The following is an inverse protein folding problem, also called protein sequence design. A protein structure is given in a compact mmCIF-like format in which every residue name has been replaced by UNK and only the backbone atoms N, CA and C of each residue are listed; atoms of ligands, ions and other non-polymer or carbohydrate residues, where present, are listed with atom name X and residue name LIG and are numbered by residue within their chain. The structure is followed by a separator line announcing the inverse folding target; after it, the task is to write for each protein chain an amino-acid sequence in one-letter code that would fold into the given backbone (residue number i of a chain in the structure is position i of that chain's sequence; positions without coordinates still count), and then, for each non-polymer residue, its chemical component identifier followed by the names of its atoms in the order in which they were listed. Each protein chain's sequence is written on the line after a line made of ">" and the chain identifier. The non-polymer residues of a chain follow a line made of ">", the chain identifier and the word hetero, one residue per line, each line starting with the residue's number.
data_IF_670389654770
#
_entry.id   IF_670389654770
#
_cell.length_a   1.000
_cell.length_b   1.000
_cell.length_c   1.000
_cell.angle_alpha   90.00
_cell.angle_beta   90.00
_cell.angle_gamma   90.00
#
_symmetry.space_group_name_H-M   'P 1'
#
loop_
_entity.id
_entity.type
_entity.pdbx_description
1 polymer ?
#
# COMPACT_ATOMS: atom_id res chain seq x y z
N UNK A 1 26.65 -22.41 -12.47
CA UNK A 1 25.14 -23.42 -12.47
C UNK A 1 25.07 -23.40 -10.76
N UNK A 2 23.17 -22.45 -10.16
CA UNK A 2 23.19 -22.47 -9.20
C UNK A 2 22.65 -24.14 -8.80
N UNK A 3 23.28 -24.54 -7.42
CA UNK A 3 22.65 -26.10 -7.06
C UNK A 3 22.40 -25.97 -5.64
N UNK A 4 22.15 -24.79 -4.87
CA UNK A 4 21.46 -24.65 -3.88
C UNK A 4 19.55 -24.11 -4.59
N UNK A 5 18.67 -25.04 -3.99
CA UNK A 5 17.30 -24.11 -3.92
C UNK A 5 16.96 -24.29 -2.79
N UNK A 6 16.64 -23.38 -2.08
CA UNK A 6 15.48 -23.17 -0.52
C UNK A 6 14.37 -22.38 -0.84
N UNK A 7 13.32 -23.44 -0.25
CA UNK A 7 12.16 -23.07 -1.05
C UNK A 7 11.51 -22.58 0.69
N UNK A 8 10.87 -21.51 0.76
CA UNK A 8 10.62 -20.41 2.06
C UNK A 8 8.58 -21.66 1.94
N UNK A 9 8.77 -22.26 3.23
CA UNK A 9 7.23 -22.52 3.49
C UNK A 9 6.29 -21.92 4.14
N UNK A 10 6.78 -21.00 4.53
CA UNK A 10 6.14 -19.83 5.32
C UNK A 10 5.93 -18.46 4.55
N UNK A 11 4.48 -17.84 4.55
CA UNK A 11 3.71 -16.44 4.14
C UNK A 11 5.12 -15.58 4.17
N UNK A 12 5.35 -15.73 5.57
CA UNK A 12 5.98 -14.18 6.37
C UNK A 12 7.27 -14.66 6.89
N UNK A 13 7.66 -14.23 7.83
CA UNK A 13 9.08 -14.63 7.90
C UNK A 13 9.62 -15.94 8.06
N UNK A 14 10.73 -16.27 7.37
CA UNK A 14 11.18 -17.64 7.58
C UNK A 14 12.58 -17.67 8.39
N UNK A 15 13.00 -18.25 9.45
CA UNK A 15 14.90 -18.65 9.58
C UNK A 15 15.11 -19.07 8.77
N UNK A 16 15.51 -18.58 7.38
CA UNK A 16 16.29 -19.07 6.53
C UNK A 16 17.95 -18.95 6.62
N UNK A 17 18.22 -20.22 6.10
CA UNK A 17 19.58 -20.18 6.82
C UNK A 17 20.34 -19.76 5.22
N UNK A 18 21.05 -18.50 5.21
CA UNK A 18 21.58 -17.94 4.18
C UNK A 18 22.78 -18.61 3.55
N UNK A 19 23.22 -19.33 2.68
CA UNK A 19 24.30 -20.17 2.08
C UNK A 19 25.33 -19.74 1.81
N UNK A 20 27.05 -19.79 1.97
CA UNK A 20 27.86 -19.08 1.61
C UNK A 20 28.20 -18.96 0.03
N UNK A 21 27.17 -19.83 -0.49
CA UNK A 21 27.22 -20.35 -2.02
C UNK A 21 26.13 -19.86 -2.52
N UNK A 22 25.85 -18.98 -3.87
CA UNK A 22 24.76 -18.72 -4.77
C UNK A 22 23.76 -19.79 -4.44
N UNK A 23 22.26 -19.11 -3.99
CA UNK A 23 21.24 -20.38 -4.07
C UNK A 23 19.95 -19.04 -4.54
N UNK A 24 18.95 -20.15 -4.59
CA UNK A 24 17.66 -19.07 -5.34
C UNK A 24 16.67 -20.01 -4.32
N UNK A 25 16.22 -18.34 -3.86
CA UNK A 25 14.81 -18.73 -2.37
C UNK A 25 13.70 -18.73 -3.73
N UNK A 26 12.82 -19.70 -3.11
CA UNK A 26 11.55 -19.95 -3.79
C UNK A 26 10.28 -19.34 -2.41
N UNK A 27 9.27 -18.57 -2.12
CA UNK A 27 8.48 -18.45 -1.52
C UNK A 27 7.71 -16.80 -1.58
N UNK A 28 6.78 -16.85 -0.42
CA UNK A 28 6.19 -14.76 -0.84
C UNK A 28 6.83 -14.14 -0.11
N UNK A 29 7.59 -14.12 0.90
CA UNK A 29 8.20 -13.74 1.87
C UNK A 29 7.66 -12.26 1.69
N UNK A 30 6.07 -12.71 2.34
CA UNK A 30 5.09 -11.18 3.15
C UNK A 30 5.68 -11.15 4.86
N UNK A 31 6.66 -10.07 4.54
CA UNK A 31 6.97 -9.36 6.22
C UNK A 31 7.98 -8.05 5.71
N UNK A 32 7.89 -6.97 6.42
CA UNK A 32 8.67 -6.48 6.07
C UNK A 32 10.19 -6.19 6.69
N UNK A 33 10.18 -7.12 7.48
CA UNK A 33 11.95 -7.45 8.06
C UNK A 33 12.81 -7.59 7.20
N UNK A 34 12.43 -8.45 5.88
CA UNK A 34 13.16 -8.62 4.76
C UNK A 34 13.92 -7.20 4.14
N UNK A 35 12.58 -6.13 3.79
CA UNK A 35 13.02 -5.01 3.33
C UNK A 35 13.42 -3.88 4.69
N UNK A 36 13.41 -4.08 5.65
CA UNK A 36 13.75 -3.07 7.18
C UNK A 36 15.08 -2.88 7.28
N UNK A 37 15.65 -3.91 6.37
CA UNK A 37 17.47 -3.56 6.83
C UNK A 37 18.18 -2.17 5.68
N UNK A 38 18.85 -1.35 6.92
CA UNK A 38 19.09 0.01 6.19
C UNK A 38 19.52 0.05 4.37
N UNK A 39 20.14 -0.69 4.42
CA UNK A 39 20.82 -1.15 3.33
C UNK A 39 20.08 -1.08 1.63
N UNK A 40 18.71 -2.29 2.43
CA UNK A 40 17.81 -2.60 1.39
C UNK A 40 16.73 -1.98 1.27
N UNK A 41 16.44 -0.83 2.16
CA UNK A 41 15.30 0.03 2.51
C UNK A 41 15.72 1.30 1.26
N UNK A 42 17.30 1.61 1.94
CA UNK A 42 17.39 3.02 0.97
C UNK A 42 17.31 2.54 -0.58
N UNK A 43 18.31 1.33 -0.97
CA UNK A 43 17.94 1.12 -2.46
C UNK A 43 16.33 0.45 -3.06
N UNK A 44 15.74 0.27 -2.07
CA UNK A 44 14.44 0.32 -2.45
C UNK A 44 13.38 1.55 -2.68
N UNK A 45 13.76 2.86 -1.76
CA UNK A 45 13.46 4.02 -1.92
C UNK A 45 13.71 4.70 -3.29
N UNK A 46 15.23 4.00 -3.67
CA UNK A 46 16.14 5.01 -4.79
C UNK A 46 15.19 4.74 -6.38
N UNK A 47 14.76 3.56 -6.32
CA UNK A 47 13.63 3.17 -6.97
C UNK A 47 13.11 4.29 -8.15
N UNK A 48 13.15 4.38 -9.37
CA UNK A 48 12.23 5.76 -9.66
C UNK A 48 11.77 5.15 -10.91
N UNK A 49 10.88 5.64 -11.63
CA UNK A 49 10.31 5.26 -13.12
C UNK A 49 11.29 5.29 -14.17
N UNK A 50 11.72 4.72 -14.84
CA UNK A 50 12.30 5.02 -15.94
C UNK A 50 12.22 5.90 -17.03
N UNK A 51 10.69 6.28 -17.78
CA UNK A 51 10.16 7.16 -18.38
C UNK A 51 9.38 8.04 -17.62
N UNK A 52 9.36 9.15 -17.43
CA UNK A 52 7.97 10.07 -16.40
C UNK A 52 7.88 11.02 -18.03
N UNK A 53 6.25 10.75 -17.77
CA UNK A 53 5.13 11.35 -18.53
C UNK A 53 4.65 13.31 -18.18
N UNK A 54 4.81 13.83 -18.84
CA UNK A 54 4.28 15.10 -18.39
C UNK A 54 3.39 15.20 -17.47
N UNK A 55 2.30 14.33 -17.89
CA UNK A 55 1.15 13.69 -16.40
C UNK A 55 1.30 13.58 -14.84
N UNK A 56 2.40 12.60 -15.08
CA UNK A 56 3.32 12.13 -13.73
C UNK A 56 4.00 13.48 -13.16
N UNK A 57 4.36 14.27 -13.65
CA UNK A 57 5.49 15.61 -13.31
C UNK A 57 4.63 16.62 -12.84
N UNK A 58 3.15 16.65 -13.27
CA UNK A 58 1.62 17.72 -12.59
C UNK A 58 1.20 17.19 -11.62
N UNK A 59 1.06 16.03 -11.44
CA UNK A 59 0.44 15.07 -10.46
C UNK A 59 1.34 15.34 -9.24
N UNK A 60 2.66 14.62 -9.71
CA UNK A 60 3.50 15.42 -8.33
C UNK A 60 3.64 16.29 -7.91
N UNK A 61 4.09 17.39 -8.82
CA UNK A 61 3.97 19.16 -7.69
C UNK A 61 2.42 19.14 -7.68
N UNK A 62 1.00 18.72 -7.98
CA UNK A 62 0.09 19.06 -7.12
C UNK A 62 0.04 18.22 -5.39
N UNK A 63 0.15 16.82 -5.67
CA UNK A 63 0.54 16.05 -4.65
C UNK A 63 1.33 16.92 -3.88
N UNK A 64 2.04 17.37 -3.73
CA UNK A 64 3.43 18.12 -3.26
C UNK A 64 2.97 19.41 -2.52
N UNK A 65 2.27 19.50 -3.46
CA UNK A 65 1.58 21.46 -2.87
C UNK A 65 0.06 20.63 -2.13
N UNK A 66 -0.28 20.35 -2.10
CA UNK A 66 -1.82 20.47 -1.47
C UNK A 66 -1.84 19.24 -0.41
N UNK A 67 -0.39 18.02 -0.28
CA UNK A 67 -0.71 17.33 0.55
C UNK A 67 -1.67 15.92 1.08
N UNK A 68 -2.56 15.41 0.03
CA UNK A 68 -3.46 14.41 0.46
C UNK A 68 -3.47 13.65 1.28
N UNK A 69 -4.37 12.88 1.32
CA UNK A 69 -4.82 11.63 1.93
C UNK A 69 -5.20 10.73 1.12
N UNK A 70 -3.96 9.46 0.57
CA UNK A 70 -3.92 8.34 -0.09
C UNK A 70 -5.63 7.85 0.49
N UNK A 71 -6.38 7.78 -0.28
CA UNK A 71 -7.36 6.49 -0.23
C UNK A 71 -7.03 5.29 -1.45
N UNK A 72 -6.27 4.35 -0.65
CA UNK A 72 -6.34 3.14 -2.06
C UNK A 72 -7.61 1.71 -1.77
N UNK A 73 -8.72 1.58 -2.80
CA UNK A 73 -9.28 0.55 -2.88
C UNK A 73 -8.56 -0.65 -4.14
N UNK A 74 -8.50 -1.68 -3.71
CA UNK A 74 -8.35 -2.87 -4.59
C UNK A 74 -9.87 -3.74 -4.54
N UNK A 75 -10.63 -3.68 -5.91
CA UNK A 75 -11.73 -4.10 -5.77
C UNK A 75 -11.66 -5.65 -7.01
N UNK A 76 -11.51 -5.03 -8.16
CA UNK A 76 -11.46 -6.04 -9.31
C UNK A 76 -11.40 -7.81 -9.13
N UNK A 77 -10.29 -8.01 -9.05
CA UNK A 77 -9.82 -9.60 -8.57
C UNK A 77 -10.07 -9.76 -7.19
N UNK A 78 -10.37 -8.82 -6.26
CA UNK A 78 -10.55 -9.06 -4.92
C UNK A 78 -11.86 -9.91 -4.46
N UNK A 79 -12.80 -9.02 -5.28
CA UNK A 79 -14.45 -9.36 -5.47
C UNK A 79 -14.80 -10.58 -5.52
N UNK A 80 -13.64 -11.45 -5.83
CA UNK A 80 -13.88 -13.01 -6.50
C UNK A 80 -12.76 -14.24 -6.13
N UNK A 81 -12.02 -13.53 -5.22
CA UNK A 81 -10.69 -14.30 -4.77
C UNK A 81 -11.32 -14.04 -2.93
N UNK A 82 -11.91 -15.50 -2.41
CA UNK A 82 -12.16 -15.62 -1.33
C UNK A 82 -11.49 -15.55 -0.05
N UNK A 83 -10.07 -16.02 -0.68
CA UNK A 83 -8.69 -15.69 0.39
C UNK A 83 -8.56 -14.20 0.73
N UNK A 84 -8.77 -13.08 0.12
CA UNK A 84 -8.14 -11.90 0.29
C UNK A 84 -9.63 -10.73 0.62
N UNK A 85 -10.68 -10.96 -0.01
CA UNK A 85 -11.52 -9.61 0.68
C UNK A 85 -11.83 -8.39 0.49
N UNK A 86 -12.44 -7.57 0.52
CA UNK A 86 -12.37 -6.42 0.33
C UNK A 86 -12.50 -5.64 1.65
N UNK A 87 -11.64 -4.67 2.05
CA UNK A 87 -12.25 -4.09 3.62
C UNK A 87 -13.19 -3.49 3.03
N UNK A 88 -14.30 -3.14 4.37
CA UNK A 88 -15.27 -2.90 4.21
C UNK A 88 -15.54 -1.32 4.33
N UNK A 89 -16.70 -0.50 3.66
CA UNK A 89 -16.80 1.22 4.16
C UNK A 89 -16.98 1.45 5.44
N UNK A 90 -16.86 0.49 6.54
CA UNK A 90 -16.49 1.10 7.75
C UNK A 90 -15.15 1.01 8.34
N UNK A 91 -14.23 0.24 7.59
CA UNK A 91 -12.94 0.28 8.03
C UNK A 91 -12.35 1.46 7.48
N UNK A 92 -12.66 2.29 6.30
CA UNK A 92 -12.60 3.15 5.67
C UNK A 92 -12.83 4.78 6.49
N UNK A 93 -14.31 4.39 7.03
CA UNK A 93 -14.73 5.41 8.07
C UNK A 93 -14.06 5.50 9.36
N UNK A 94 -13.54 4.74 9.76
CA UNK A 94 -12.82 4.59 10.79
C UNK A 94 -11.39 5.14 11.19
N UNK A 95 -10.83 4.86 9.66
CA UNK A 95 -9.58 5.20 9.48
C UNK A 95 -10.00 6.58 9.26
N UNK A 96 -10.47 7.21 8.16
CA UNK A 96 -10.96 9.03 8.13
C UNK A 96 -10.87 9.51 9.54
N UNK A 97 -12.17 8.94 10.06
CA UNK A 97 -12.40 9.35 12.00
C UNK A 97 -10.79 9.54 12.57
N UNK A 98 -10.51 8.88 12.64
CA UNK A 98 -8.80 8.52 13.70
C UNK A 98 -8.10 9.23 12.59
N UNK A 99 -7.83 9.55 11.38
CA UNK A 99 -6.53 10.39 10.73
C UNK A 99 -6.68 11.85 11.13
N UNK A 100 -8.01 12.38 10.48
CA UNK A 100 -8.88 13.93 10.92
C UNK A 100 -9.01 14.36 12.41
N UNK A 101 -8.74 13.14 12.85
CA UNK A 101 -8.40 13.94 14.64
C UNK A 101 -6.70 14.59 14.99
N UNK A 102 -6.03 14.06 14.00
CA UNK A 102 -4.41 14.29 14.33
C UNK A 102 -4.07 14.83 13.32
N UNK A 103 -4.43 15.22 12.49
CA UNK A 103 -4.43 15.55 10.99
C UNK A 103 -4.92 15.99 9.85
N UNK A 104 -4.85 17.67 9.85
CA UNK A 104 -5.82 18.06 8.81
C UNK A 104 -5.12 17.69 7.26
N UNK A 105 -6.44 17.54 6.32
CA UNK A 105 -6.53 17.32 4.90
C UNK A 105 -7.35 18.59 4.58
N UNK A 106 -7.04 18.66 3.10
CA UNK A 106 -7.97 19.77 2.63
C UNK A 106 -8.66 18.42 1.88
N UNK A 107 -8.27 17.82 1.08
CA UNK A 107 -8.36 16.29 -0.09
C UNK A 107 -8.12 15.28 0.47
N UNK A 108 -8.94 14.15 -0.19
CA UNK A 108 -8.53 12.85 -0.27
C UNK A 108 -8.58 12.28 -1.51
N UNK A 109 -7.35 11.86 -1.96
CA UNK A 109 -7.58 11.31 -3.39
C UNK A 109 -7.65 9.91 -3.44
N UNK A 110 -8.54 9.50 -4.64
CA UNK A 110 -8.74 7.64 -4.47
C UNK A 110 -7.84 7.32 -5.35
N UNK A 111 -7.17 6.47 -4.94
CA UNK A 111 -6.71 5.28 -5.95
C UNK A 111 -7.41 3.75 -6.37
N UNK A 112 -7.67 3.44 -7.37
CA UNK A 112 -8.19 2.15 -7.43
C UNK A 112 -8.17 1.30 -8.53
N UNK A 113 -8.23 0.59 -8.98
CA UNK A 113 -8.46 -0.70 -10.05
C UNK A 113 -9.63 -0.33 -10.73
N UNK A 114 -10.90 0.08 -9.73
CA UNK A 114 -12.19 0.41 -10.33
C UNK A 114 -12.31 1.51 -9.83
N UNK A 115 -12.09 2.22 -10.12
CA UNK A 115 -12.54 3.99 -9.81
C UNK A 115 -14.39 4.27 -9.50
N UNK A 116 -14.97 3.69 -10.36
CA UNK A 116 -16.30 3.93 -9.94
C UNK A 116 -17.09 3.01 -8.84
N UNK A 117 -16.61 1.56 -9.21
CA UNK A 117 -16.82 0.98 -7.83
C UNK A 117 -16.14 1.30 -6.44
N UNK A 118 -15.39 2.07 -6.38
CA UNK A 118 -14.47 2.48 -4.98
C UNK A 118 -15.34 3.84 -4.78
N UNK A 119 -15.75 4.42 -5.47
CA UNK A 119 -16.40 5.75 -5.28
C UNK A 119 -18.14 5.00 -4.60
N UNK A 120 -18.50 3.88 -5.15
CA UNK A 120 -19.77 3.66 -5.04
C UNK A 120 -19.25 2.92 -3.26
N UNK A 121 -18.27 2.07 -3.03
CA UNK A 121 -18.35 1.39 -2.21
C UNK A 121 -17.72 2.77 -0.72
N UNK A 122 -16.92 3.55 -1.01
CA UNK A 122 -16.73 4.66 -0.27
C UNK A 122 -18.00 5.71 -0.30
N UNK A 123 -19.10 5.24 -1.42
CA UNK A 123 -20.15 6.56 -1.34
C UNK A 123 -20.85 6.86 0.81
N UNK A 124 -20.65 6.04 2.02
CA UNK A 124 -21.45 5.53 2.72
C UNK A 124 -20.60 6.22 3.85
N UNK A 125 -19.57 7.20 3.06
CA UNK A 125 -18.25 7.61 3.91
C UNK A 125 -18.58 9.31 4.19
N UNK A 126 -18.50 9.67 5.62
CA UNK A 126 -18.64 10.94 5.83
C UNK A 126 -17.07 11.76 6.20
N UNK A 127 -16.43 12.82 5.52
CA UNK A 127 -15.39 13.37 5.53
C UNK A 127 -15.34 14.66 5.59
N UNK A 128 -14.90 15.53 6.54
CA UNK A 128 -14.67 17.17 6.23
C UNK A 128 -13.50 17.29 5.20
N UNK A 129 -13.62 16.66 3.68
CA UNK A 129 -12.67 17.35 2.92
C UNK A 129 -12.75 16.41 1.96
N UNK A 130 -12.58 17.09 0.82
CA UNK A 130 -13.05 16.65 -0.25
C UNK A 130 -12.53 15.28 -0.85
N UNK A 131 -13.63 14.95 -1.31
CA UNK A 131 -12.88 13.30 -1.85
C UNK A 131 -12.41 13.50 -3.43
N UNK A 132 -11.37 13.28 -4.11
CA UNK A 132 -10.81 13.60 -5.26
C UNK A 132 -10.38 11.86 -6.22
N UNK A 133 -11.01 12.14 -7.05
CA UNK A 133 -10.32 10.44 -7.44
C UNK A 133 -9.01 10.65 -8.87
N UNK A 134 -8.08 9.87 -8.54
CA UNK A 134 -6.77 9.75 -9.11
C UNK A 134 -7.12 9.70 -10.38
N UNK A 135 -6.85 10.14 -11.46
CA UNK A 135 -6.37 10.05 -12.77
C UNK A 135 -5.17 9.28 -13.66
N UNK A 136 -5.94 8.11 -13.49
CA UNK A 136 -4.42 7.02 -13.60
C UNK A 136 -4.05 6.95 -15.18
N UNK A 137 -5.50 7.52 -16.11
CA UNK A 137 -4.80 7.33 -17.64
C UNK A 137 -3.77 7.94 -18.14
N UNK A 138 -3.33 7.27 -18.91
CA UNK A 138 -1.82 7.86 -19.61
C UNK A 138 -0.89 7.53 -18.21
N UNK A 139 -0.82 7.34 -17.25
CA UNK A 139 0.39 6.95 -16.46
C UNK A 139 0.55 5.09 -16.31
N UNK A 140 1.91 5.20 -16.53
CA UNK A 140 2.32 3.53 -16.18
C UNK A 140 2.29 3.00 -15.35
N UNK A 141 1.97 1.57 -14.46
CA UNK A 141 1.73 1.25 -13.17
C UNK A 141 2.95 1.59 -12.36
N UNK A 142 4.23 2.11 -12.76
CA UNK A 142 5.39 2.65 -12.15
C UNK A 142 5.15 4.15 -11.48
N UNK A 143 4.58 4.60 -12.65
CA UNK A 143 4.33 6.16 -11.91
C UNK A 143 3.29 6.32 -11.23
N UNK A 144 1.91 5.50 -10.96
CA UNK A 144 0.88 5.67 -10.34
C UNK A 144 1.93 5.30 -8.96
N UNK A 145 2.62 3.93 -8.79
CA UNK A 145 2.82 3.56 -7.59
C UNK A 145 4.06 4.47 -7.49
N UNK A 146 4.62 5.32 -7.81
CA UNK A 146 5.85 6.08 -7.37
C UNK A 146 4.52 7.42 -6.63
N UNK A 147 4.15 7.93 -7.40
CA UNK A 147 3.35 9.02 -6.88
C UNK A 147 2.59 8.40 -5.90
N UNK A 148 1.99 7.14 -5.22
CA UNK A 148 1.57 7.36 -4.12
C UNK A 148 2.46 7.38 -3.17
N UNK A 149 3.86 7.18 -3.21
CA UNK A 149 4.96 7.41 -2.16
C UNK A 149 4.96 8.52 -1.71
N UNK A 150 4.46 9.65 -2.18
CA UNK A 150 4.25 11.19 -1.88
C UNK A 150 3.62 11.85 -1.19
N UNK A 151 2.20 10.62 -0.41
CA UNK A 151 1.35 11.07 0.24
C UNK A 151 1.43 11.80 1.47
N UNK A 152 0.59 12.38 2.21
CA UNK A 152 1.32 12.79 3.50
C UNK A 152 0.45 12.03 4.58
N UNK A 153 -0.56 10.98 3.91
CA UNK A 153 -1.57 9.84 4.86
C UNK A 153 -2.18 8.69 4.35
N UNK A 154 -1.92 8.09 4.96
CA UNK A 154 -2.23 6.50 3.78
C UNK A 154 -3.63 5.48 4.39
N UNK A 155 -4.58 5.68 4.02
CA UNK A 155 -5.24 4.66 4.21
C UNK A 155 -5.54 3.73 3.33
N UNK A 156 -5.06 2.43 3.15
CA UNK A 156 -4.81 1.50 2.17
C UNK A 156 -5.56 0.39 2.20
N UNK A 157 -6.05 -0.59 1.34
CA UNK A 157 -6.84 -1.91 1.01
C UNK A 157 -5.65 -2.94 1.70
N UNK A 158 -6.41 -4.27 1.72
CA UNK A 158 -5.03 -5.49 1.39
C UNK A 158 -4.38 -5.56 -0.04
N UNK A 159 -3.84 -4.72 -0.33
CA UNK A 159 -3.24 -4.77 -2.27
C UNK A 159 -1.63 -4.92 -1.78
N UNK A 160 -0.55 -5.47 -2.21
CA UNK A 160 0.64 -5.24 -1.99
C UNK A 160 1.08 -3.89 -2.81
N UNK A 161 0.93 -3.92 -4.33
CA UNK A 161 0.82 -2.50 -4.76
C UNK A 161 0.48 -1.34 -3.41
N UNK A 162 -0.30 -1.44 -2.79
CA UNK A 162 -0.62 -0.02 -1.66
C UNK A 162 0.09 -0.40 -0.76
N UNK A 163 0.53 -1.53 -0.25
CA UNK A 163 1.32 -1.67 1.03
C UNK A 163 2.70 -0.99 0.43
N UNK A 164 3.37 -1.34 -0.35
CA UNK A 164 5.11 -1.04 -1.11
C UNK A 164 5.40 0.09 -1.24
N UNK A 165 3.77 0.87 -1.90
CA UNK A 165 3.98 2.70 -1.61
C UNK A 165 4.08 3.26 -0.49
N UNK A 166 2.90 2.55 0.64
CA UNK A 166 3.11 3.13 1.99
C UNK A 166 4.22 2.97 2.66
N UNK A 167 4.63 1.83 2.52
CA UNK A 167 5.87 0.91 3.03
C UNK A 167 7.46 2.26 2.39
N UNK A 168 7.37 2.38 1.63
CA UNK A 168 8.25 3.46 0.64
C UNK A 168 7.95 4.81 0.36
N UNK A 169 7.03 5.30 1.36
CA UNK A 169 6.88 6.53 1.45
C UNK A 169 7.54 7.60 1.63
N UNK A 170 7.65 8.65 0.71
CA UNK A 170 8.86 9.56 1.07
C UNK A 170 8.75 10.52 2.49
N UNK A 171 7.54 10.44 2.68
CA UNK A 171 7.69 10.99 4.57
C UNK A 171 7.53 10.00 5.37
N UNK A 172 8.45 9.59 5.83
CA UNK A 172 8.12 8.53 7.04
C UNK A 172 7.22 8.53 8.09
N UNK A 173 7.28 9.76 8.38
CA UNK A 173 6.13 10.36 9.52
C UNK A 173 4.73 10.26 9.17
N UNK A 174 4.67 10.45 8.21
CA UNK A 174 2.59 10.17 7.41
C UNK A 174 2.46 8.59 7.91
N UNK A 175 1.41 9.23 8.68
CA UNK A 175 0.78 7.72 9.12
C UNK A 175 -0.35 7.03 8.14
N UNK A 176 0.26 5.79 8.45
CA UNK A 176 -0.43 4.48 7.14
C UNK A 176 -1.51 3.59 8.58
N UNK A 177 -2.70 3.60 7.91
CA UNK A 177 -3.96 2.51 7.99
C UNK A 177 -3.86 1.26 7.36
N UNK A 178 -3.75 0.30 7.93
CA UNK A 178 -4.01 -0.93 7.30
C UNK A 178 -5.29 -1.88 7.81
N UNK A 179 -5.90 -2.59 6.87
CA UNK A 179 -6.91 -3.64 7.53
C UNK A 179 -6.61 -4.31 7.88
N UNK A 180 -6.69 -4.78 9.23
CA UNK A 180 -6.75 -6.24 10.22
C UNK A 180 -8.01 -7.12 10.37
N UNK A 181 -7.89 -8.70 10.45
CA UNK A 181 -6.94 -8.92 9.45
C UNK A 181 -6.58 -8.44 7.65
N UNK A 182 -5.66 -8.90 7.64
CA UNK A 182 -5.20 -8.39 6.01
C UNK A 182 -5.82 -9.33 4.98
N UNK A 183 -5.69 -10.86 5.42
CA UNK A 183 -6.56 -11.92 4.55
C UNK A 183 -8.01 -12.15 5.21
N UNK A 184 -8.79 -12.03 4.79
CA UNK A 184 -9.73 -12.59 5.15
C UNK A 184 -10.39 -14.06 5.14
N UNK A 185 -9.84 -14.67 4.21
CA UNK A 185 -10.01 -16.08 4.04
C UNK A 185 -9.24 -16.95 4.37
N UNK A 186 -7.53 -16.63 5.06
CA UNK A 186 -6.28 -17.18 5.49
C UNK A 186 -5.94 -16.44 6.34
N UNK A 187 -5.25 -17.00 7.54
CA UNK A 187 -4.09 -16.29 8.15
C UNK A 187 -3.03 -15.35 7.72
N UNK A 188 -2.88 -14.09 8.38
CA UNK A 188 -2.41 -13.26 7.85
C UNK A 188 -0.69 -13.27 8.79
N UNK A 189 0.01 -13.37 8.24
CA UNK A 189 1.57 -13.57 8.57
C UNK A 189 1.96 -11.92 9.51
N UNK A 190 2.24 -12.43 11.05
CA UNK A 190 2.50 -11.52 11.91
C UNK A 190 3.41 -10.31 11.82
N UNK A 191 4.09 -9.91 10.58
CA UNK A 191 5.35 -9.31 10.36
C UNK A 191 4.90 -9.04 8.81
N UNK A 192 3.80 -8.94 8.91
CA UNK A 192 3.34 -8.58 6.89
C UNK A 192 3.16 -6.85 7.15
N UNK A 193 2.29 -6.60 8.61
CA UNK A 193 1.77 -5.48 8.89
C UNK A 193 3.42 -4.41 9.40
N UNK A 194 3.87 -3.78 8.89
CA UNK A 194 4.92 -2.62 10.11
C UNK A 194 4.16 -2.59 11.61
N UNK A 195 5.20 -2.10 12.34
CA UNK A 195 4.84 -2.14 13.88
C UNK A 195 4.02 -0.68 13.66
N UNK A 196 4.71 0.20 13.20
CA UNK A 196 4.61 1.68 13.38
C UNK A 196 2.98 1.89 12.32
N UNK A 197 2.67 0.90 11.58
CA UNK A 197 1.25 1.20 10.93
C UNK A 197 0.04 1.59 12.14
N UNK A 198 -0.87 1.80 11.82
CA UNK A 198 -2.22 1.50 12.36
C UNK A 198 -3.09 0.39 12.02
N UNK A 199 -3.18 -0.34 12.53
CA UNK A 199 -4.44 -1.61 12.62
C UNK A 199 -6.00 -1.33 12.62
N UNK A 200 -6.81 -1.47 11.76
CA UNK A 200 -8.19 -1.23 11.97
C UNK A 200 -8.87 -2.54 11.46
N UNK A 201 -10.21 -3.34 12.05
CA UNK A 201 -10.97 -4.12 11.78
C UNK A 201 -11.11 -3.50 9.93
N UNK A 202 -11.13 -4.66 9.26
CA UNK A 202 -11.15 -4.92 7.94
C UNK A 202 -13.07 -5.00 7.89
N UNK A 203 -13.70 -5.23 8.91
CA UNK A 203 -15.41 -5.23 8.54
C UNK A 203 -15.81 -4.74 9.80
#
# INVERSE_FOLDING_TARGET
>A
SFNNVIVSRNLGLDNLVIPSKPAIFIGYFQTYKYASSPIVFETLCSIKPKHISQKYDELKSEILQTKPLLLHLRLTDYLVEENFGVPSSSYYQSAIDKISRDRYFSEAWVVSDDIDGALVHLGRVSANFQIVTFDQSGLSDVEVWDLMRYFSGYVISNSSFAWWAAFLRRDQEAPVYAPEPWFQGMDSPNELIPSDWIRLPSS
#
